data_IF_562684973259
#
_entry.id   IF_562684973259
#
_cell.length_a   1.000
_cell.length_b   1.000
_cell.length_c   1.000
_cell.angle_alpha   90.00
_cell.angle_beta   90.00
_cell.angle_gamma   90.00
#
_symmetry.space_group_name_H-M   'P 1'
#
loop_
_entity.id
_entity.type
_entity.pdbx_description
1 polymer ?
#
# COMPACT_ATOMS: atom_id res chain seq x y z
N UNK A 1 -25.47 -1.66 23.71
CA UNK A 1 -24.41 -1.73 22.53
C UNK A 1 -24.92 -1.01 21.45
N UNK A 2 -24.61 0.50 21.50
CA UNK A 2 -25.65 1.27 20.86
C UNK A 2 -24.81 1.07 19.16
N UNK A 3 -25.82 0.70 18.51
CA UNK A 3 -25.15 0.60 17.13
C UNK A 3 -24.40 1.49 16.97
N UNK A 4 -23.17 1.56 15.90
CA UNK A 4 -22.06 2.41 15.39
C UNK A 4 -23.09 2.62 13.91
N UNK A 5 -23.34 4.06 13.34
CA UNK A 5 -23.89 4.42 12.67
C UNK A 5 -23.08 4.65 11.43
N UNK A 6 -23.06 3.68 10.40
CA UNK A 6 -22.03 3.51 9.22
C UNK A 6 -22.39 4.09 8.15
N UNK A 7 -22.05 5.33 8.00
CA UNK A 7 -22.57 6.34 6.96
C UNK A 7 -22.07 5.45 5.70
N UNK A 8 -22.64 5.31 4.54
CA UNK A 8 -22.60 4.98 3.07
C UNK A 8 -21.30 6.19 2.47
N UNK A 9 -20.39 5.23 1.29
CA UNK A 9 -19.40 5.89 0.92
C UNK A 9 -19.54 6.61 0.25
N UNK A 10 -19.52 7.74 -0.57
CA UNK A 10 -20.24 8.48 -2.24
C UNK A 10 -19.54 8.02 -3.13
N UNK A 11 -20.55 7.91 -3.96
CA UNK A 11 -19.83 7.27 -5.27
C UNK A 11 -18.45 7.71 -5.55
N UNK A 12 -17.97 8.48 -6.03
CA UNK A 12 -16.83 9.42 -6.19
C UNK A 12 -15.46 8.54 -5.22
N UNK A 13 -15.77 8.41 -3.77
CA UNK A 13 -14.93 7.92 -3.47
C UNK A 13 -14.91 6.05 -3.57
N UNK A 14 -15.71 5.41 -3.90
CA UNK A 14 -15.93 4.30 -4.42
C UNK A 14 -14.97 4.27 -5.15
N UNK A 15 -15.25 5.49 -6.32
CA UNK A 15 -14.59 4.70 -7.81
C UNK A 15 -13.06 4.96 -7.60
N UNK A 16 -12.35 6.40 -6.33
CA UNK A 16 -11.47 6.70 -6.23
C UNK A 16 -10.87 4.79 -5.47
N UNK A 17 -11.42 4.31 -4.64
CA UNK A 17 -11.32 3.18 -4.08
C UNK A 17 -10.84 2.15 -4.98
N UNK A 18 -11.79 2.16 -5.56
CA UNK A 18 -11.10 1.06 -6.87
C UNK A 18 -10.16 1.38 -8.16
N UNK A 19 -9.58 2.90 -8.02
CA UNK A 19 -8.34 2.47 -8.95
C UNK A 19 -7.23 2.37 -8.87
N UNK A 20 -6.53 1.33 -9.92
CA UNK A 20 -5.12 0.86 -9.36
C UNK A 20 -4.40 1.95 -9.12
N UNK A 21 -3.45 1.59 -8.04
CA UNK A 21 -2.17 2.34 -7.93
C UNK A 21 -1.24 2.68 -9.01
N UNK A 22 -0.59 3.96 -8.77
CA UNK A 22 0.27 4.62 -9.44
C UNK A 22 1.49 4.22 -9.20
N UNK A 23 2.63 4.47 -10.07
CA UNK A 23 4.00 3.64 -9.75
C UNK A 23 4.50 4.84 -8.87
N UNK A 24 4.14 5.80 -8.47
CA UNK A 24 4.77 6.94 -7.68
C UNK A 24 3.69 6.96 -6.23
N UNK A 25 3.25 6.27 -6.16
CA UNK A 25 2.03 5.88 -4.94
C UNK A 25 3.05 5.03 -3.85
N UNK A 26 3.54 3.59 -5.03
CA UNK A 26 3.44 2.92 -4.67
C UNK A 26 4.92 2.70 -3.93
N UNK A 27 6.12 3.63 -5.01
CA UNK A 27 7.36 3.92 -4.51
C UNK A 27 7.37 4.62 -3.12
N UNK A 28 6.58 5.70 -2.95
CA UNK A 28 6.22 6.54 -1.49
C UNK A 28 5.59 6.06 -0.56
N UNK A 29 5.19 4.84 -0.69
CA UNK A 29 4.83 4.13 0.31
C UNK A 29 6.00 2.65 0.94
N UNK A 30 6.71 2.43 -0.36
CA UNK A 30 7.50 1.44 0.59
C UNK A 30 8.84 2.49 0.91
N UNK A 31 9.40 3.36 -0.15
CA UNK A 31 10.37 4.01 0.90
C UNK A 31 10.31 5.27 1.91
N UNK A 32 8.67 5.37 2.10
CA UNK A 32 8.60 5.48 3.21
C UNK A 32 8.30 4.59 5.03
N UNK A 33 8.15 3.66 4.59
CA UNK A 33 7.88 2.80 5.52
C UNK A 33 8.94 2.59 6.44
N UNK A 34 9.08 2.70 7.67
CA UNK A 34 10.58 2.38 8.79
C UNK A 34 11.07 0.86 8.34
N UNK A 35 12.05 0.74 8.43
CA UNK A 35 13.40 -0.57 8.15
C UNK A 35 12.96 -1.38 9.69
N UNK A 36 12.26 -0.86 10.65
CA UNK A 36 11.81 -1.78 11.94
C UNK A 36 10.81 -2.41 11.75
N UNK A 37 9.57 -2.82 10.61
CA UNK A 37 8.91 -3.18 10.61
C UNK A 37 9.04 -4.96 10.28
N UNK A 38 8.33 -5.56 11.05
CA UNK A 38 8.12 -7.23 11.31
C UNK A 38 8.40 -7.48 9.54
N UNK A 39 9.10 -8.60 9.74
CA UNK A 39 9.60 -9.52 8.51
C UNK A 39 8.09 -9.47 7.77
N UNK A 40 7.67 -9.41 6.17
CA UNK A 40 6.88 -10.23 5.68
C UNK A 40 6.62 -11.97 5.68
N UNK A 41 5.85 -12.33 5.40
CA UNK A 41 5.70 -13.48 5.70
C UNK A 41 6.43 -14.52 4.79
N UNK A 42 6.50 -13.77 3.43
CA UNK A 42 7.45 -14.48 2.49
C UNK A 42 8.60 -14.45 3.08
N UNK A 43 9.67 -14.28 4.32
CA UNK A 43 10.26 -13.80 5.05
C UNK A 43 11.31 -12.59 4.48
N UNK A 44 11.31 -11.69 3.30
CA UNK A 44 11.79 -10.76 3.14
C UNK A 44 12.01 -9.59 4.56
N UNK A 45 12.57 -8.46 4.28
CA UNK A 45 12.44 -7.30 4.83
C UNK A 45 11.85 -6.18 3.76
N UNK A 46 11.24 -5.29 4.10
CA UNK A 46 11.09 -3.97 3.58
C UNK A 46 12.28 -3.57 2.68
N UNK A 47 13.25 -3.34 3.59
CA UNK A 47 14.78 -3.20 2.84
C UNK A 47 15.06 -3.97 1.09
N UNK A 48 14.40 -5.36 1.04
CA UNK A 48 14.46 -5.68 -0.41
C UNK A 48 13.69 -5.32 -1.55
N UNK A 49 12.50 -4.56 -0.86
CA UNK A 49 11.88 -4.12 -1.97
C UNK A 49 12.45 -2.24 -2.12
N UNK A 50 12.62 -2.12 -0.98
CA UNK A 50 13.63 -0.95 -1.24
C UNK A 50 15.27 -0.33 -2.28
N UNK A 51 15.93 -1.76 -2.01
CA UNK A 51 17.22 -2.21 -2.94
C UNK A 51 16.96 -2.80 -4.40
N UNK A 52 15.81 -3.90 -4.18
CA UNK A 52 15.64 -4.21 -5.63
C UNK A 52 14.48 -3.20 -6.52
N UNK A 53 14.39 -2.23 -5.99
CA UNK A 53 12.61 -1.00 -6.77
C UNK A 53 12.65 -1.47 -8.30
N UNK A 54 14.03 -0.79 -9.19
CA UNK A 54 13.98 -1.34 -10.17
C UNK A 54 13.74 -2.64 -11.14
N UNK A 55 13.64 -3.35 -10.11
CA UNK A 55 13.56 -5.09 -10.92
C UNK A 55 11.75 -5.23 -10.42
N UNK A 56 11.57 -4.69 -9.51
CA UNK A 56 9.75 -4.69 -8.95
C UNK A 56 9.27 -3.81 -9.85
N UNK A 57 9.91 -2.58 -10.19
CA UNK A 57 8.29 -1.60 -10.79
C UNK A 57 7.91 -2.17 -12.36
N UNK A 58 8.38 -2.81 -12.50
CA UNK A 58 8.25 -3.97 -14.06
C UNK A 58 6.79 -4.82 -14.15
N UNK A 59 6.88 -5.22 -12.54
CA UNK A 59 6.07 -6.62 -11.92
C UNK A 59 4.67 -5.74 -11.75
N UNK A 60 4.90 -4.64 -11.20
CA UNK A 60 3.80 -3.40 -10.75
C UNK A 60 3.01 -2.79 -11.90
#
# INVERSE_FOLDING_TARGET
MEGLEWFPITGESSTWLDHPFIEEEVRLAVFQLNKDKALCLDGFTIAVYKERWDVMKEAL
#
